data_IF_136521987679
#
_entry.id   IF_136521987679
#
_cell.length_a   1.000
_cell.length_b   1.000
_cell.length_c   1.000
_cell.angle_alpha   90.00
_cell.angle_beta   90.00
_cell.angle_gamma   90.00
#
_symmetry.space_group_name_H-M   'P 1'
#
loop_
_entity.id
_entity.type
_entity.pdbx_description
1 polymer ?
#
# COMPACT_ATOMS: atom_id res chain seq x y z
N UNK A 1 -77.17 28.67 -4.51
CA UNK A 1 -75.47 28.19 -4.77
C UNK A 1 -74.26 29.82 -4.62
N UNK A 2 -74.23 29.54 -3.34
CA UNK A 2 -73.29 30.71 -3.07
C UNK A 2 -71.79 30.22 -2.08
N UNK A 3 -71.82 29.08 -2.04
CA UNK A 3 -70.06 29.12 -0.83
C UNK A 3 -69.15 27.56 -1.78
N UNK A 4 -69.45 27.37 -2.58
CA UNK A 4 -68.59 26.70 -3.56
C UNK A 4 -67.18 27.54 -3.65
N UNK A 5 -67.18 28.33 -3.87
CA UNK A 5 -66.05 28.86 -4.39
C UNK A 5 -65.25 29.35 -3.36
N UNK A 6 -65.76 29.47 -1.91
CA UNK A 6 -64.86 29.90 -1.05
C UNK A 6 -64.26 28.54 -0.55
N UNK A 7 -64.83 27.87 -0.66
CA UNK A 7 -64.13 26.18 -0.11
C UNK A 7 -63.26 25.81 -1.33
N UNK A 8 -63.26 25.88 -2.46
CA UNK A 8 -62.04 25.73 -3.71
C UNK A 8 -61.09 26.11 -3.20
N UNK A 9 -61.11 28.08 -2.76
CA UNK A 9 -60.00 28.75 -2.41
C UNK A 9 -59.13 28.55 -0.97
N UNK A 10 -59.36 27.97 -0.21
CA UNK A 10 -59.22 27.34 1.07
C UNK A 10 -58.46 26.17 0.42
N UNK A 11 -58.65 25.13 0.16
CA UNK A 11 -58.47 24.07 -0.51
C UNK A 11 -56.89 24.30 -1.13
N UNK A 12 -56.97 25.29 -1.85
CA UNK A 12 -55.88 25.69 -2.76
C UNK A 12 -54.83 26.69 -2.11
N UNK A 13 -55.45 27.34 -1.12
CA UNK A 13 -54.17 27.72 -0.27
C UNK A 13 -53.83 26.72 0.86
N UNK A 14 -54.47 26.01 1.02
CA UNK A 14 -53.44 24.86 2.16
C UNK A 14 -53.03 24.10 1.32
N UNK A 15 -52.99 23.78 0.27
CA UNK A 15 -51.86 22.51 -0.83
C UNK A 15 -51.11 23.70 -0.74
N UNK A 16 -50.87 25.12 -1.25
CA UNK A 16 -49.68 25.84 -1.61
C UNK A 16 -48.79 26.13 -0.63
N UNK A 17 -49.55 25.90 0.78
CA UNK A 17 -48.30 26.22 1.93
C UNK A 17 -47.86 24.82 2.46
N UNK A 18 -48.49 23.43 1.69
CA UNK A 18 -47.30 22.45 1.96
C UNK A 18 -46.17 22.28 1.06
N UNK A 19 -46.14 23.02 -0.21
CA UNK A 19 -45.18 23.00 -1.22
C UNK A 19 -43.80 23.67 -0.83
N UNK A 20 -43.75 24.64 0.68
CA UNK A 20 -42.52 25.09 0.98
C UNK A 20 -41.54 25.30 1.27
N UNK A 21 -41.93 23.77 1.99
CA UNK A 21 -40.73 22.95 3.74
C UNK A 21 -40.53 21.92 2.56
N UNK A 22 -40.13 21.70 1.69
CA UNK A 22 -39.28 21.38 1.20
C UNK A 22 -38.27 21.81 0.24
N UNK A 23 -37.59 22.77 1.29
CA UNK A 23 -35.99 23.08 0.66
C UNK A 23 -35.42 22.11 0.61
N UNK A 24 -35.04 21.67 -0.35
CA UNK A 24 -33.58 20.72 -0.48
C UNK A 24 -32.99 22.08 0.26
N UNK A 25 -32.40 21.88 1.26
CA UNK A 25 -30.86 22.31 2.33
C UNK A 25 -30.03 21.56 1.44
N UNK A 26 -29.54 22.05 0.59
CA UNK A 26 -28.60 21.05 -0.41
C UNK A 26 -27.71 21.12 0.98
N UNK A 27 -27.89 19.62 1.36
CA UNK A 27 -26.79 18.70 2.54
C UNK A 27 -25.77 18.54 1.66
N UNK A 28 -24.84 19.84 2.06
CA UNK A 28 -23.52 19.94 1.44
C UNK A 28 -22.71 19.17 2.13
N UNK A 29 -23.29 17.87 3.25
CA UNK A 29 -22.99 16.81 3.89
C UNK A 29 -23.01 15.66 4.01
N UNK A 30 -23.79 15.57 2.44
CA UNK A 30 -23.24 14.22 1.48
C UNK A 30 -22.56 13.83 0.90
N UNK A 31 -21.66 14.87 0.74
CA UNK A 31 -20.35 14.46 0.37
C UNK A 31 -19.26 15.12 1.58
N UNK A 32 -19.74 14.18 2.57
CA UNK A 32 -18.22 14.53 3.72
C UNK A 32 -17.19 13.03 3.19
N UNK A 33 -16.52 13.77 1.94
CA UNK A 33 -14.93 13.23 1.52
C UNK A 33 -14.37 13.94 3.02
N UNK A 34 -13.53 12.67 4.02
CA UNK A 34 -12.76 13.12 4.93
C UNK A 34 -12.04 13.81 3.76
N UNK A 35 -11.70 14.86 4.59
CA UNK A 35 -10.92 15.88 4.15
C UNK A 35 -9.31 14.91 4.07
N UNK A 36 -8.26 15.26 3.01
CA UNK A 36 -7.15 14.47 2.76
C UNK A 36 -6.05 15.00 3.40
N UNK A 37 -5.35 13.65 4.28
CA UNK A 37 -4.60 14.21 4.97
C UNK A 37 -2.76 13.71 4.30
N UNK A 38 -1.84 13.59 5.08
CA UNK A 38 -0.53 13.22 4.52
C UNK A 38 -0.62 11.92 4.66
N UNK A 39 -0.61 10.56 3.94
CA UNK A 39 -0.65 9.30 4.38
C UNK A 39 0.89 8.93 5.15
N UNK A 40 1.35 7.80 5.60
CA UNK A 40 2.38 7.02 5.55
C UNK A 40 2.93 6.96 4.29
N UNK A 41 4.09 7.41 3.88
CA UNK A 41 4.54 7.24 2.37
C UNK A 41 6.45 7.25 3.13
N UNK A 42 6.53 5.95 2.76
CA UNK A 42 8.23 6.21 2.16
C UNK A 42 8.80 6.07 0.95
N UNK A 43 9.72 6.70 0.53
CA UNK A 43 10.49 6.25 -0.65
C UNK A 43 11.77 6.53 -0.71
N UNK A 44 12.14 6.06 -1.93
CA UNK A 44 13.73 6.11 -1.72
C UNK A 44 13.88 7.54 -1.99
N UNK A 45 15.11 8.12 -1.79
CA UNK A 45 16.05 9.11 -1.64
C UNK A 45 16.78 9.48 -3.19
N UNK A 46 17.23 8.73 -3.95
CA UNK A 46 17.15 8.69 -5.35
C UNK A 46 16.69 7.16 -6.33
N UNK A 47 16.39 6.89 -7.36
CA UNK A 47 16.08 5.91 -8.07
C UNK A 47 17.46 5.15 -7.84
N UNK A 48 17.27 3.99 -7.19
CA UNK A 48 18.42 2.56 -6.83
C UNK A 48 18.56 1.75 -8.29
N UNK A 49 19.66 1.15 -8.50
CA UNK A 49 19.84 0.57 -9.53
C UNK A 49 19.39 -0.92 -8.61
N UNK A 50 18.35 -1.65 -9.31
CA UNK A 50 17.93 -2.67 -8.67
C UNK A 50 18.76 -3.81 -9.13
N UNK A 51 19.61 -3.96 -10.35
CA UNK A 51 20.29 -5.04 -10.41
C UNK A 51 21.58 -5.23 -9.81
N UNK A 52 22.04 -5.60 -8.94
CA UNK A 52 23.06 -6.12 -7.63
C UNK A 52 24.51 -6.13 -8.25
N UNK A 53 24.33 -6.63 -9.30
CA UNK A 53 25.49 -7.17 -9.90
C UNK A 53 25.40 -8.59 -10.03
N UNK A 54 25.78 -9.33 -11.31
CA UNK A 54 25.40 -10.53 -11.88
C UNK A 54 26.51 -11.66 -11.00
N UNK A 55 27.61 -11.13 -10.55
CA UNK A 55 28.70 -11.68 -9.55
C UNK A 55 28.20 -11.46 -7.96
N UNK A 56 27.93 -12.81 -7.34
CA UNK A 56 27.41 -13.00 -6.00
C UNK A 56 28.67 -12.39 -4.92
N UNK A 57 29.76 -12.81 -5.88
CA UNK A 57 31.10 -12.47 -4.25
C UNK A 57 31.34 -11.14 -4.71
N UNK A 58 30.65 -10.22 -5.44
CA UNK A 58 31.09 -8.85 -4.98
C UNK A 58 29.94 -8.23 -5.78
N UNK A 59 28.45 -9.09 -6.20
CA UNK A 59 27.14 -8.08 -5.35
C UNK A 59 26.96 -7.26 -4.19
N UNK A 60 25.99 -5.97 -4.49
CA UNK A 60 25.85 -5.17 -3.31
C UNK A 60 24.70 -4.22 -4.05
N UNK A 61 23.37 -4.21 -3.15
CA UNK A 61 22.88 -2.98 -3.03
C UNK A 61 22.86 -1.80 -2.28
N UNK A 62 22.97 -0.88 -2.83
CA UNK A 62 23.06 0.38 -2.01
C UNK A 62 21.54 1.70 -1.96
N UNK A 63 20.74 1.58 -1.29
CA UNK A 63 19.49 2.33 -1.33
C UNK A 63 19.03 2.90 -0.18
N UNK A 64 19.40 4.46 0.25
CA UNK A 64 18.74 5.30 1.06
C UNK A 64 17.10 5.56 1.41
N UNK A 65 16.36 5.38 2.14
CA UNK A 65 15.19 5.87 1.86
C UNK A 65 14.64 6.89 2.85
N UNK A 66 13.68 7.64 2.78
CA UNK A 66 12.96 8.84 3.37
C UNK A 66 11.82 8.81 3.53
N UNK A 67 11.18 9.75 4.39
CA UNK A 67 9.62 10.14 5.14
C UNK A 67 9.71 11.52 4.61
N UNK A 68 9.30 11.52 3.32
CA UNK A 68 8.68 12.55 3.06
C UNK A 68 7.73 13.80 3.74
N UNK A 69 7.04 12.94 3.99
CA UNK A 69 5.52 13.81 4.93
C UNK A 69 5.63 13.92 6.15
N UNK A 70 6.89 13.62 6.76
CA UNK A 70 7.37 13.57 8.52
C UNK A 70 6.21 12.96 9.24
N UNK A 71 5.18 11.68 9.21
CA UNK A 71 4.20 11.02 9.30
C UNK A 71 4.19 9.90 9.69
N UNK A 72 5.92 9.19 9.65
CA UNK A 72 6.07 8.09 9.84
C UNK A 72 6.29 7.88 10.87
N UNK A 73 6.09 6.72 12.01
CA UNK A 73 6.13 6.40 13.22
C UNK A 73 7.29 5.14 12.94
N UNK A 74 6.54 3.99 12.48
CA UNK A 74 7.47 2.76 12.36
C UNK A 74 7.61 2.78 10.41
N UNK A 75 8.89 2.53 9.87
CA UNK A 75 8.93 1.45 9.02
C UNK A 75 9.60 0.01 9.30
N UNK A 76 8.90 -0.93 8.47
CA UNK A 76 9.20 -2.00 8.81
C UNK A 76 8.93 -3.08 7.46
N UNK A 77 10.43 -3.38 7.18
CA UNK A 77 10.71 -4.20 5.76
C UNK A 77 11.21 -5.83 6.10
N UNK A 78 10.13 -6.61 5.31
CA UNK A 78 10.36 -8.14 5.09
C UNK A 78 11.05 -8.42 3.86
N UNK A 79 11.75 -9.71 3.93
CA UNK A 79 12.00 -10.06 2.35
C UNK A 79 11.54 -11.28 2.27
N UNK A 80 11.68 -11.34 0.60
CA UNK A 80 11.45 -13.18 0.30
C UNK A 80 12.09 -13.31 -0.65
N UNK A 81 12.80 -14.35 -0.55
CA UNK A 81 13.99 -14.36 -1.96
C UNK A 81 13.37 -15.83 -2.82
N UNK A 82 13.93 -15.41 -4.17
CA UNK A 82 13.13 -16.18 -5.08
C UNK A 82 14.98 -17.07 -5.32
N UNK A 83 14.93 -18.22 -4.92
CA UNK A 83 16.12 -18.70 -5.13
C UNK A 83 16.19 -20.07 -4.53
N UNK A 84 16.99 -21.28 -5.27
CA UNK A 84 16.89 -22.61 -4.68
C UNK A 84 17.13 -23.07 -3.16
N UNK A 85 16.09 -23.69 -2.76
CA UNK A 85 15.78 -23.92 -0.70
C UNK A 85 15.18 -22.69 -0.14
N UNK A 86 15.23 -21.23 -1.03
CA UNK A 86 14.54 -20.00 -0.44
C UNK A 86 13.15 -20.73 0.92
N UNK A 87 12.82 -20.15 1.83
CA UNK A 87 11.38 -20.20 2.78
C UNK A 87 10.52 -19.85 1.98
N UNK A 88 9.55 -20.17 1.97
CA UNK A 88 8.24 -19.75 2.04
C UNK A 88 7.42 -18.79 2.63
N UNK A 89 8.16 -18.36 3.54
CA UNK A 89 7.77 -17.18 5.04
C UNK A 89 9.13 -15.85 4.58
N UNK A 90 8.16 -14.98 5.18
CA UNK A 90 8.68 -13.86 4.52
C UNK A 90 9.67 -13.37 6.08
N UNK A 91 10.77 -13.20 5.75
CA UNK A 91 11.94 -12.83 6.75
C UNK A 91 11.92 -11.61 7.14
N UNK A 92 12.20 -10.82 8.60
CA UNK A 92 12.04 -9.75 8.56
C UNK A 92 13.51 -9.14 8.80
N UNK A 93 13.69 -7.93 7.74
CA UNK A 93 15.07 -7.18 7.16
C UNK A 93 14.92 -6.22 8.11
N UNK A 94 14.60 -5.06 8.20
CA UNK A 94 15.07 -4.36 9.27
C UNK A 94 13.80 -3.16 9.43
N UNK A 95 13.71 -2.61 10.31
CA UNK A 95 13.09 -1.47 10.66
C UNK A 95 13.71 -0.11 11.51
N UNK A 96 12.87 1.15 11.80
CA UNK A 96 13.27 2.31 11.64
C UNK A 96 12.22 2.82 12.03
N UNK A 97 12.57 3.93 12.65
CA UNK A 97 11.30 4.98 13.31
C UNK A 97 12.00 6.25 12.83
N UNK A 98 13.60 6.45 12.44
CA UNK A 98 14.03 7.57 12.41
C UNK A 98 14.67 7.46 10.65
N UNK A 99 14.08 8.58 9.67
CA UNK A 99 14.71 8.81 8.46
C UNK A 99 15.80 9.85 8.25
N UNK A 100 17.14 9.64 7.23
CA UNK A 100 17.09 8.11 6.26
C UNK A 100 17.33 7.14 7.02
N UNK A 101 16.49 6.34 6.09
CA UNK A 101 17.09 4.76 6.34
C UNK A 101 17.44 4.05 5.41
N UNK A 102 18.70 3.09 5.76
CA UNK A 102 19.56 2.62 5.11
C UNK A 102 19.10 1.33 4.82
N UNK A 103 18.84 0.35 3.84
CA UNK A 103 18.53 -0.58 3.26
C UNK A 103 19.38 -1.35 2.26
N UNK A 104 20.49 -0.74 2.70
CA UNK A 104 21.48 -1.19 1.90
C UNK A 104 22.33 -2.92 2.10
N UNK A 105 22.36 -3.62 1.54
CA UNK A 105 23.33 -5.33 2.16
C UNK A 105 24.23 -6.10 0.78
N UNK A 106 24.44 -7.03 1.38
CA UNK A 106 25.74 -7.55 0.64
C UNK A 106 25.18 -8.86 0.33
N UNK A 107 25.76 -9.78 -0.62
CA UNK A 107 25.52 -10.87 -0.78
C UNK A 107 25.61 -11.83 0.95
N UNK A 108 26.70 -11.36 1.14
CA UNK A 108 26.86 -12.00 2.70
C UNK A 108 26.07 -11.54 3.63
N UNK A 109 25.17 -10.44 3.55
CA UNK A 109 24.48 -10.18 4.65
C UNK A 109 23.19 -11.00 4.50
N UNK A 110 22.77 -11.29 3.17
CA UNK A 110 21.21 -12.46 2.77
C UNK A 110 21.78 -13.43 2.99
N UNK A 111 23.12 -14.38 2.92
CA UNK A 111 23.80 -15.11 3.28
C UNK A 111 23.20 -15.19 4.87
N UNK A 112 23.24 -14.77 5.62
CA UNK A 112 23.51 -14.86 7.19
C UNK A 112 21.60 -14.73 7.36
N UNK A 113 21.09 -13.39 6.55
CA UNK A 113 19.83 -13.36 7.32
C UNK A 113 19.05 -14.93 6.59
N UNK A 114 19.26 -15.28 5.37
CA UNK A 114 18.86 -16.94 5.22
C UNK A 114 19.06 -18.06 5.73
N UNK A 115 20.27 -17.36 6.30
CA UNK A 115 20.49 -18.99 7.01
C UNK A 115 21.32 -19.78 6.20
N UNK A 116 21.62 -19.55 5.05
CA UNK A 116 22.66 -20.07 3.92
C UNK A 116 24.13 -19.95 3.82
N UNK A 117 24.18 -20.87 2.60
CA UNK A 117 25.74 -20.50 2.34
C UNK A 117 25.80 -19.22 1.24
N UNK A 118 26.96 -17.87 0.79
CA UNK A 118 26.69 -17.22 -0.37
C UNK A 118 26.88 -17.80 -1.38
N UNK A 119 27.32 -18.98 -1.67
CA UNK A 119 27.53 -20.11 -2.88
C UNK A 119 26.12 -20.47 -3.41
N UNK A 120 25.28 -20.12 -2.49
CA UNK A 120 23.57 -21.30 -2.94
C UNK A 120 23.22 -19.82 -3.96
N UNK A 121 23.38 -18.36 -3.58
CA UNK A 121 22.97 -17.49 -4.80
C UNK A 121 23.93 -17.64 -6.11
N UNK A 122 22.95 -17.55 -7.10
CA UNK A 122 23.20 -17.63 -8.60
C UNK A 122 22.83 -16.31 -9.88
N UNK A 123 23.31 -16.03 -10.46
CA UNK A 123 22.58 -15.08 -11.70
C UNK A 123 21.36 -15.72 -11.78
N UNK A 124 20.75 -14.00 -12.05
CA UNK A 124 18.94 -14.14 -12.16
C UNK A 124 18.16 -14.62 -10.72
N UNK A 125 19.04 -14.90 -9.31
CA UNK A 125 18.41 -15.15 -8.49
C UNK A 125 18.02 -13.77 -7.64
N UNK A 126 17.02 -13.42 -6.64
CA UNK A 126 16.12 -12.14 -6.36
C UNK A 126 15.78 -12.32 -4.95
N UNK A 127 15.50 -10.86 -4.46
CA UNK A 127 15.05 -10.72 -3.47
C UNK A 127 13.75 -9.67 -3.49
N UNK A 128 12.74 -10.09 -3.01
CA UNK A 128 11.61 -9.10 -2.71
C UNK A 128 11.14 -8.63 -1.56
N UNK A 129 11.05 -7.19 -1.49
CA UNK A 129 11.20 -6.29 -0.16
C UNK A 129 9.83 -5.81 0.03
N UNK A 130 9.32 -5.88 1.17
CA UNK A 130 8.21 -5.61 1.55
C UNK A 130 8.40 -4.76 2.40
N UNK A 131 7.57 -3.34 2.51
CA UNK A 131 7.09 -2.34 3.22
C UNK A 131 5.97 -2.08 3.86
N UNK A 132 6.41 -2.15 5.35
CA UNK A 132 5.25 -1.62 5.82
C UNK A 132 4.98 -0.55 6.98
N UNK A 133 4.53 0.72 6.66
CA UNK A 133 4.30 2.22 7.89
C UNK A 133 3.37 1.86 8.39
N UNK A 134 3.44 2.71 9.66
CA UNK A 134 2.81 2.94 10.37
C UNK A 134 3.31 4.03 11.14
N UNK A 135 1.79 5.06 10.84
CA UNK A 135 1.70 6.44 10.82
C UNK A 135 1.73 6.90 12.22
N UNK A 136 2.16 8.20 13.02
CA UNK A 136 2.37 8.79 14.10
C UNK A 136 0.60 8.45 14.39
N UNK A 137 -0.59 8.65 13.96
CA UNK A 137 -2.15 8.67 14.22
C UNK A 137 -2.11 7.03 14.20
N UNK A 138 -1.46 5.77 13.92
CA UNK A 138 -1.73 4.80 13.97
C UNK A 138 -2.43 3.89 12.77
N UNK A 139 -2.32 4.66 11.24
CA UNK A 139 -2.79 4.20 10.35
C UNK A 139 -1.85 3.27 9.86
N UNK A 140 -1.85 1.99 9.06
CA UNK A 140 -0.90 1.33 8.66
C UNK A 140 -1.38 1.11 7.06
N UNK A 141 -0.19 1.28 6.36
CA UNK A 141 0.19 1.21 5.03
C UNK A 141 0.79 0.23 4.64
N UNK A 142 0.41 -1.16 4.16
CA UNK A 142 0.84 -2.39 3.80
C UNK A 142 1.22 -2.53 2.60
N UNK A 143 2.51 -2.36 1.94
CA UNK A 143 3.15 -2.69 0.52
C UNK A 143 2.85 -3.80 -0.48
N UNK A 144 1.90 -4.65 0.29
CA UNK A 144 1.35 -5.97 -0.36
C UNK A 144 0.81 -5.46 -1.17
N UNK A 145 0.42 -5.95 -2.68
CA UNK A 145 -0.22 -5.87 -3.50
C UNK A 145 -1.76 -7.05 -2.39
N UNK A 146 -3.05 -6.41 -2.51
CA UNK A 146 -4.45 -6.70 -2.35
C UNK A 146 -4.24 -7.74 -2.79
N UNK A 147 -4.72 -9.26 -2.22
CA UNK A 147 -4.91 -10.64 -2.59
C UNK A 147 -5.68 -11.47 -1.99
N UNK A 148 -6.70 -12.50 -2.33
CA UNK A 148 -7.03 -13.19 -1.48
C UNK A 148 -7.19 -14.33 -2.41
N UNK A 149 -8.19 -15.45 -2.22
CA UNK A 149 -8.69 -16.77 -2.09
C UNK A 149 -10.26 -16.26 -2.31
N UNK A 150 -11.19 -16.49 -3.43
CA UNK A 150 -12.84 -16.09 -3.46
C UNK A 150 -13.39 -17.51 -3.44
N UNK A 151 -14.40 -17.69 -2.59
CA UNK A 151 -15.16 -18.52 -2.36
C UNK A 151 -15.92 -18.98 -3.70
N UNK A 152 -15.17 -20.34 -4.08
CA UNK A 152 -15.91 -21.16 -5.57
C UNK A 152 -17.24 -20.82 -4.92
N UNK A 153 -18.11 -20.99 -5.81
CA UNK A 153 -19.38 -21.14 -5.42
C UNK A 153 -19.91 -22.96 -4.92
N UNK A 154 -18.83 -23.49 -5.60
CA UNK A 154 -19.08 -24.81 -5.27
C UNK A 154 -18.44 -25.63 -4.00
N UNK A 155 -18.19 -24.61 -3.06
CA UNK A 155 -17.43 -24.39 -1.31
C UNK A 155 -17.92 -23.97 -0.61
N UNK A 156 -19.11 -23.59 -0.61
CA UNK A 156 -19.94 -23.02 1.08
C UNK A 156 -18.93 -22.92 2.05
N UNK A 157 -18.99 -23.24 2.68
CA UNK A 157 -17.75 -23.59 3.47
C UNK A 157 -16.44 -22.67 3.71
N UNK A 158 -16.02 -22.61 1.98
CA UNK A 158 -14.39 -21.66 2.34
C UNK A 158 -15.00 -20.46 1.89
N UNK A 159 -14.86 -19.62 3.39
CA UNK A 159 -15.29 -18.01 3.31
C UNK A 159 -14.21 -17.50 2.43
N UNK A 160 -13.45 -18.08 1.58
CA UNK A 160 -12.66 -17.60 1.12
C UNK A 160 -11.24 -16.93 1.87
N UNK A 161 -10.05 -15.92 1.44
CA UNK A 161 -8.89 -15.72 2.15
C UNK A 161 -8.39 -14.00 1.53
N UNK A 162 -8.18 -13.32 2.29
CA UNK A 162 -7.36 -11.86 2.42
C UNK A 162 -6.34 -11.83 2.89
N UNK A 163 -5.08 -11.21 2.51
CA UNK A 163 -3.75 -11.14 2.67
C UNK A 163 -3.67 -10.36 3.23
N UNK A 164 -4.60 -8.77 3.39
CA UNK A 164 -4.80 -7.42 4.20
C UNK A 164 -4.14 -6.50 3.21
N UNK A 165 -3.57 -6.39 2.12
CA UNK A 165 -2.49 -5.86 1.47
C UNK A 165 -3.76 -4.48 1.43
N UNK A 166 -3.12 -3.25 1.18
CA UNK A 166 -3.78 -1.99 0.90
C UNK A 166 -3.24 -0.94 -0.59
N UNK A 167 -2.16 -1.48 -0.91
CA UNK A 167 -1.40 -0.40 -1.87
C UNK A 167 -1.81 -1.41 -3.15
N UNK A 168 -2.20 -0.59 -4.24
CA UNK A 168 -2.48 -0.69 -5.70
C UNK A 168 -0.72 -1.32 -6.10
N UNK A 169 -0.91 -2.53 -6.59
CA UNK A 169 0.41 -2.85 -7.89
C UNK A 169 0.76 -1.71 -8.27
N UNK A 170 -0.25 -1.02 -9.20
CA UNK A 170 0.53 0.02 -10.13
C UNK A 170 1.11 1.07 -9.69
N UNK A 171 1.26 1.55 -8.36
CA UNK A 171 1.55 2.63 -7.27
C UNK A 171 3.02 2.07 -6.68
N UNK A 172 2.91 0.59 -6.51
CA UNK A 172 4.31 0.29 -6.19
C UNK A 172 5.34 -0.03 -7.45
N UNK A 173 4.99 -0.05 -8.73
CA UNK A 173 5.51 -0.16 -9.97
C UNK A 173 5.87 0.84 -10.54
N UNK A 174 5.39 1.83 -10.10
CA UNK A 174 5.14 3.42 -11.25
C UNK A 174 6.46 3.72 -11.17
N UNK A 175 7.65 3.65 -12.47
CA UNK A 175 8.72 4.65 -12.25
C UNK A 175 8.58 5.53 -12.06
N UNK A 176 9.26 6.58 -11.50
CA UNK A 176 9.52 7.72 -10.94
C UNK A 176 8.59 8.51 -9.74
N UNK A 177 7.86 7.34 -9.03
CA UNK A 177 7.56 7.34 -7.53
C UNK A 177 8.08 7.15 -6.50
N UNK A 178 9.42 6.51 -7.20
CA UNK A 178 10.27 6.04 -6.06
C UNK A 178 10.04 5.39 -5.01
N UNK A 179 8.64 5.06 -4.82
CA UNK A 179 8.25 4.32 -3.41
C UNK A 179 9.14 2.76 -2.74
N UNK A 180 9.22 2.95 -1.78
CA UNK A 180 9.94 1.96 -1.03
C UNK A 180 8.91 1.30 -0.60
N UNK A 181 7.78 0.48 -1.07
CA UNK A 181 6.72 -0.36 -0.31
C UNK A 181 6.99 -1.24 -0.90
N UNK A 182 6.73 -1.96 -2.10
CA UNK A 182 7.73 -3.34 -2.39
C UNK A 182 8.39 -2.88 -3.58
N UNK A 183 9.75 -3.64 -3.79
CA UNK A 183 10.64 -3.69 -4.98
C UNK A 183 11.52 -5.13 -4.69
N UNK A 184 12.02 -5.07 -6.08
CA UNK A 184 12.64 -6.36 -5.77
C UNK A 184 14.19 -6.13 -6.29
N UNK A 185 15.34 -7.35 -6.34
CA UNK A 185 16.83 -6.53 -6.36
C UNK A 185 16.99 -7.87 -6.99
N UNK A 186 17.51 -7.57 -7.81
CA UNK A 186 18.41 -9.28 -8.77
C UNK A 186 20.09 -9.28 -8.92
N UNK A 187 20.43 -10.44 -8.89
CA UNK A 187 21.81 -10.98 -9.77
C UNK A 187 21.66 -10.81 -10.74
N UNK A 188 21.50 -9.25 -10.99
CA UNK A 188 21.70 -9.06 -12.73
C UNK A 188 22.69 -7.90 -12.82
N UNK A 189 23.40 -7.72 -14.10
CA UNK A 189 24.01 -6.83 -14.27
C UNK A 189 23.05 -5.45 -15.06
N UNK A 190 23.41 -4.30 -14.74
CA UNK A 190 22.86 -3.31 -15.71
C UNK A 190 22.68 -3.03 -17.18
N UNK A 191 22.09 -3.30 -18.41
CA UNK A 191 22.35 -3.50 -19.48
C UNK A 191 22.74 -1.58 -19.63
#
# INVERSE_FOLDING_TARGET
MKNINKIFSLAFVAILTTVTFTSCEYDEDKARFPQLTNGGFVKFVSAPEFDMGADPATASFSAMTEDPNGTVATYEVTVVGDFEGAPSEALPFGSTTTFPFDVSFTTADMAELFGVDASVFVEDDSFEFFGVVTTVDGVVYDGTAPSGSYPLIEDPENAGSWNGGQTSGVLTSAAGLLAAFNWEVSYEDAN
#
